data_IF_176817461161
#
_entry.id   IF_176817461161
#
_cell.length_a   1.000
_cell.length_b   1.000
_cell.length_c   1.000
_cell.angle_alpha   90.00
_cell.angle_beta   90.00
_cell.angle_gamma   90.00
#
_symmetry.space_group_name_H-M   'P 1'
#
loop_
_entity.id
_entity.type
_entity.pdbx_description
1 polymer ?
#
# COMPACT_ATOMS: atom_id res chain seq x y z
N UNK A 1 -52.78 -54.65 -47.89
CA UNK A 1 -52.31 -55.00 -47.33
C UNK A 1 -51.67 -53.34 -46.91
N UNK A 2 -52.34 -52.52 -45.70
CA UNK A 2 -52.04 -51.36 -45.69
C UNK A 2 -50.95 -51.22 -44.22
N UNK A 3 -49.71 -50.67 -44.19
CA UNK A 3 -48.96 -50.17 -43.10
C UNK A 3 -49.00 -49.47 -42.68
N UNK A 4 -48.81 -48.80 -41.64
CA UNK A 4 -49.77 -47.51 -40.46
C UNK A 4 -48.39 -47.04 -40.32
N UNK A 5 -48.79 -45.70 -40.75
CA UNK A 5 -47.66 -44.00 -40.55
C UNK A 5 -47.39 -43.74 -38.65
N UNK A 6 -46.10 -43.82 -38.24
CA UNK A 6 -45.62 -43.66 -37.26
C UNK A 6 -45.60 -42.45 -37.19
N UNK A 7 -46.59 -41.56 -36.24
CA UNK A 7 -46.40 -40.24 -35.66
C UNK A 7 -45.17 -39.92 -35.05
N UNK A 8 -44.95 -39.12 -35.58
CA UNK A 8 -43.75 -38.01 -35.36
C UNK A 8 -43.91 -37.37 -33.80
N UNK A 9 -43.33 -37.74 -32.72
CA UNK A 9 -43.21 -36.43 -31.53
C UNK A 9 -42.38 -35.39 -31.31
N UNK A 10 -43.03 -34.42 -30.95
CA UNK A 10 -42.26 -33.11 -31.21
C UNK A 10 -41.37 -32.99 -30.31
N UNK A 11 -39.62 -32.12 -30.62
CA UNK A 11 -38.69 -32.62 -29.67
C UNK A 11 -39.29 -31.33 -28.45
N UNK A 12 -38.66 -31.38 -27.45
CA UNK A 12 -39.10 -30.42 -26.40
C UNK A 12 -37.69 -29.28 -27.03
N UNK A 13 -38.10 -27.86 -27.41
CA UNK A 13 -37.05 -26.69 -27.61
C UNK A 13 -36.12 -26.72 -26.12
N UNK A 14 -34.77 -26.30 -26.39
CA UNK A 14 -33.57 -26.21 -26.01
C UNK A 14 -34.35 -25.01 -24.45
N UNK A 15 -34.22 -25.31 -23.51
CA UNK A 15 -34.03 -24.24 -22.79
C UNK A 15 -32.54 -22.67 -23.02
N UNK A 16 -33.17 -21.83 -23.12
CA UNK A 16 -31.84 -20.88 -23.58
C UNK A 16 -31.15 -20.13 -22.33
N UNK A 17 -30.33 -20.91 -22.27
CA UNK A 17 -29.26 -20.36 -20.78
C UNK A 17 -28.47 -19.50 -21.87
N UNK A 18 -28.73 -18.18 -21.48
CA UNK A 18 -28.59 -16.81 -21.91
C UNK A 18 -29.01 -15.87 -20.85
N UNK A 19 -27.95 -15.89 -19.35
CA UNK A 19 -27.47 -14.66 -18.88
C UNK A 19 -26.64 -15.04 -18.07
N UNK A 20 -25.19 -15.21 -18.88
CA UNK A 20 -24.25 -14.37 -18.15
C UNK A 20 -24.18 -12.88 -17.54
N UNK A 21 -24.68 -13.22 -16.51
CA UNK A 21 -24.42 -11.43 -16.21
C UNK A 21 -23.15 -11.22 -15.58
N UNK A 22 -22.34 -10.35 -16.67
CA UNK A 22 -21.33 -9.90 -16.92
C UNK A 22 -21.39 -8.70 -15.72
N UNK A 23 -20.78 -8.82 -14.61
CA UNK A 23 -20.85 -7.76 -13.27
C UNK A 23 -20.06 -7.46 -14.21
N UNK A 24 -19.95 -6.16 -14.58
CA UNK A 24 -19.11 -5.03 -14.73
C UNK A 24 -18.62 -4.34 -13.55
N UNK A 25 -16.81 -4.84 -13.75
CA UNK A 25 -16.07 -4.56 -12.73
C UNK A 25 -16.46 -3.18 -12.83
N UNK A 26 -16.70 -2.10 -11.84
CA UNK A 26 -16.24 -0.68 -11.91
C UNK A 26 -15.18 -0.75 -11.79
N UNK A 27 -14.37 0.28 -12.73
CA UNK A 27 -12.97 0.31 -12.72
C UNK A 27 -12.63 0.58 -11.24
N UNK A 28 -12.20 0.55 -10.71
CA UNK A 28 -11.98 0.74 -9.51
C UNK A 28 -10.76 1.51 -9.19
N UNK A 29 -10.72 3.00 -8.93
CA UNK A 29 -10.13 3.86 -9.05
C UNK A 29 -9.06 3.58 -8.27
N UNK A 30 -7.77 3.22 -8.00
CA UNK A 30 -6.74 2.81 -7.42
C UNK A 30 -6.97 4.25 -6.28
N UNK A 31 -6.98 3.66 -4.76
CA UNK A 31 -6.73 4.39 -3.85
C UNK A 31 -5.69 5.60 -4.05
N UNK A 32 -6.22 7.11 -3.98
CA UNK A 32 -4.95 8.15 -4.31
C UNK A 32 -4.00 7.91 -3.02
N UNK A 33 -2.88 7.80 -2.82
CA UNK A 33 -2.05 7.86 -1.90
C UNK A 33 -2.26 9.58 -1.13
N UNK A 34 -1.79 9.69 -0.39
CA UNK A 34 -2.78 10.91 0.10
C UNK A 34 -1.13 12.05 0.31
N UNK A 35 -1.57 13.52 -0.09
CA UNK A 35 -0.86 14.51 -0.51
C UNK A 35 0.11 14.89 0.51
N UNK A 36 1.15 14.99 0.19
CA UNK A 36 2.55 15.13 1.24
C UNK A 36 1.87 16.44 2.17
N UNK A 37 1.86 16.46 3.58
CA UNK A 37 0.93 17.33 4.06
C UNK A 37 2.15 19.00 4.21
N UNK A 38 3.04 18.87 3.27
CA UNK A 38 3.78 20.41 3.03
C UNK A 38 3.63 20.78 1.72
N UNK A 39 3.89 22.30 2.05
CA UNK A 39 3.71 22.75 0.63
C UNK A 39 4.88 22.68 -0.36
N UNK A 40 4.42 22.76 -1.67
CA UNK A 40 5.50 22.61 -2.57
C UNK A 40 5.87 21.26 -3.10
N UNK A 41 5.39 20.30 -2.88
CA UNK A 41 5.19 18.56 -3.40
C UNK A 41 3.60 18.81 -4.85
N UNK A 42 3.91 18.75 -5.66
CA UNK A 42 2.41 17.67 -6.76
C UNK A 42 1.61 17.29 -5.76
N UNK A 43 0.18 17.72 -5.85
CA UNK A 43 -0.91 17.03 -5.42
C UNK A 43 -1.15 15.86 -5.83
N UNK A 44 -2.48 14.89 -5.32
CA UNK A 44 -2.60 13.60 -6.60
C UNK A 44 -1.67 13.20 -7.38
N UNK A 45 -0.57 12.71 -6.28
CA UNK A 45 0.49 12.01 -6.33
C UNK A 45 0.02 10.25 -7.16
N UNK A 46 -0.21 10.43 -8.31
CA UNK A 46 -0.74 8.67 -8.50
C UNK A 46 0.67 7.50 -8.05
N UNK A 47 0.23 6.49 -7.35
CA UNK A 47 1.01 5.39 -7.64
C UNK A 47 1.13 4.86 -8.78
N UNK A 48 2.13 4.63 -8.91
CA UNK A 48 2.09 3.61 -10.03
C UNK A 48 2.09 2.52 -10.56
N UNK A 49 1.20 2.16 -11.34
CA UNK A 49 1.44 0.59 -11.49
C UNK A 49 2.37 0.13 -11.74
N UNK A 50 3.09 -0.94 -11.21
CA UNK A 50 4.15 -1.52 -11.03
C UNK A 50 5.40 -0.80 -10.41
N UNK A 51 4.87 0.26 -9.96
CA UNK A 51 5.87 0.88 -9.18
C UNK A 51 6.83 0.06 -7.95
N UNK A 52 8.05 0.12 -8.16
CA UNK A 52 9.12 -0.49 -7.06
C UNK A 52 9.01 -0.59 -5.79
N UNK A 53 9.26 -1.60 -4.86
CA UNK A 53 8.49 -0.73 -3.58
C UNK A 53 9.24 -1.97 -2.66
N UNK A 54 9.29 -1.53 -1.40
CA UNK A 54 10.14 -2.91 -0.08
C UNK A 54 9.29 -3.02 1.04
N UNK A 55 8.96 -4.33 0.45
CA UNK A 55 7.93 -4.85 1.79
C UNK A 55 9.07 -5.19 2.89
N UNK A 56 8.64 -4.99 4.24
CA UNK A 56 8.97 -5.68 5.59
C UNK A 56 7.88 -6.44 6.01
N UNK A 57 8.36 -7.37 6.02
CA UNK A 57 7.90 -8.59 7.08
C UNK A 57 7.77 -8.38 8.33
N UNK A 58 6.78 -9.22 9.00
CA UNK A 58 6.65 -9.03 10.20
C UNK A 58 8.02 -9.22 11.40
N UNK A 59 9.12 -10.25 10.60
CA UNK A 59 10.23 -10.11 11.34
C UNK A 59 11.46 -9.04 10.91
N UNK A 60 10.85 -8.05 9.72
CA UNK A 60 11.49 -6.89 9.93
C UNK A 60 12.54 -7.65 8.47
N UNK A 61 12.57 -8.43 7.75
CA UNK A 61 13.44 -8.98 6.47
C UNK A 61 12.38 -8.17 5.51
N UNK A 62 13.37 -7.77 4.53
CA UNK A 62 12.88 -6.65 3.71
C UNK A 62 12.85 -7.38 2.48
N UNK A 63 12.14 -7.02 1.49
CA UNK A 63 12.09 -7.71 0.19
C UNK A 63 11.74 -6.96 -1.10
N UNK A 64 12.31 -6.28 -1.81
CA UNK A 64 12.39 -5.79 -2.64
C UNK A 64 10.96 -6.28 -4.40
N UNK A 65 10.26 -6.12 -4.78
CA UNK A 65 8.98 -6.42 -5.25
C UNK A 65 7.97 -5.14 -6.07
N UNK A 66 7.32 -5.51 -6.56
CA UNK A 66 6.77 -3.88 -7.47
C UNK A 66 5.59 -4.08 -6.81
N UNK A 67 4.74 -2.90 -6.81
CA UNK A 67 3.16 -2.75 -6.54
C UNK A 67 2.64 -3.13 -7.59
N UNK A 68 1.76 -3.59 -7.41
CA UNK A 68 0.48 -3.90 -8.62
C UNK A 68 -0.72 -3.31 -8.12
N UNK A 69 -1.21 -3.21 -7.07
CA UNK A 69 -2.60 -2.79 -6.78
C UNK A 69 -2.16 -2.65 -4.90
N UNK A 70 -3.06 -1.78 -4.32
CA UNK A 70 -3.57 -0.64 -3.49
C UNK A 70 -4.63 -0.80 -3.24
N UNK A 71 -5.33 -1.70 -2.38
CA UNK A 71 -6.20 -1.47 -1.35
C UNK A 71 -6.96 -1.73 -0.43
N UNK A 72 -6.78 -0.24 0.05
CA UNK A 72 -7.01 0.61 1.35
C UNK A 72 -8.99 -0.30 2.00
N UNK A 73 -9.35 -0.80 0.70
CA UNK A 73 -10.88 -0.60 1.63
C UNK A 73 -10.94 -2.36 2.07
N UNK A 74 -9.90 -3.41 1.43
CA UNK A 74 -9.90 -4.03 1.17
C UNK A 74 -8.71 -4.77 2.71
N UNK A 75 -8.18 -3.88 2.70
CA UNK A 75 -6.89 -3.98 3.61
C UNK A 75 -6.06 -5.25 3.08
N UNK A 76 -5.61 -4.57 1.45
CA UNK A 76 -4.58 -5.05 0.79
C UNK A 76 -4.01 -4.77 -0.16
N UNK A 77 -3.14 -5.45 -0.32
CA UNK A 77 -2.03 -5.09 -1.53
C UNK A 77 -1.70 -6.42 -2.95
N UNK A 78 -1.59 -6.29 -3.59
CA UNK A 78 -0.95 -6.98 -4.66
C UNK A 78 0.44 -6.72 -5.11
N UNK A 79 1.06 -7.61 -5.03
CA UNK A 79 2.50 -8.01 -5.25
C UNK A 79 3.11 -8.86 -6.51
N UNK A 80 4.50 -8.11 -6.92
CA UNK A 80 4.75 -9.06 -8.00
C UNK A 80 6.76 -9.00 -7.78
N UNK A 81 6.83 -10.08 -7.47
CA UNK A 81 8.47 -10.31 -7.92
C UNK A 81 8.88 -10.02 -9.12
N UNK A 82 10.10 -9.27 -9.20
CA UNK A 82 10.70 -8.91 -10.23
C UNK A 82 10.76 -9.60 -11.24
N UNK A 83 10.90 -10.91 -11.44
CA UNK A 83 11.01 -12.16 -12.41
C UNK A 83 9.25 -12.81 -12.12
N UNK A 84 8.61 -12.61 -11.16
CA UNK A 84 7.31 -13.31 -11.48
C UNK A 84 5.95 -12.57 -12.27
N UNK A 85 5.27 -13.84 -12.77
CA UNK A 85 4.50 -13.24 -14.04
C UNK A 85 3.23 -12.67 -13.13
N UNK A 86 3.19 -13.35 -12.33
CA UNK A 86 1.95 -13.51 -11.29
C UNK A 86 1.97 -12.40 -10.21
N UNK A 87 0.73 -11.70 -9.95
CA UNK A 87 0.79 -10.87 -8.72
C UNK A 87 0.29 -11.70 -7.77
N UNK A 88 0.60 -11.22 -6.22
CA UNK A 88 0.05 -11.80 -5.23
C UNK A 88 -0.55 -11.25 -4.13
N UNK A 89 -1.45 -11.78 -4.29
CA UNK A 89 -2.17 -10.97 -2.66
C UNK A 89 -1.43 -11.03 -1.55
N UNK A 90 -1.19 -9.73 -0.27
CA UNK A 90 -1.01 -9.85 0.72
C UNK A 90 -1.39 -8.64 1.37
N UNK A 91 -2.23 -9.42 2.45
CA UNK A 91 -3.20 -8.44 3.66
C UNK A 91 -2.44 -7.82 4.40
N UNK A 92 -2.89 -6.36 5.10
CA UNK A 92 -2.15 -5.45 5.91
C UNK A 92 -1.78 -6.37 6.83
N UNK A 93 -2.27 -7.22 7.59
CA UNK A 93 -1.67 -8.30 8.61
C UNK A 93 -0.48 -9.09 8.19
N UNK A 94 -0.30 -9.25 7.21
CA UNK A 94 0.50 -10.09 7.11
C UNK A 94 2.46 -9.17 6.65
N UNK A 95 2.30 -7.80 6.44
CA UNK A 95 3.43 -6.98 6.42
C UNK A 95 3.19 -5.77 7.26
N UNK A 96 4.81 -5.39 7.78
CA UNK A 96 4.45 -4.18 8.85
C UNK A 96 4.95 -3.07 8.05
N UNK A 97 5.20 -2.42 6.67
CA UNK A 97 6.13 -1.40 6.23
C UNK A 97 5.87 -1.75 4.84
N UNK A 98 5.80 -0.78 4.22
CA UNK A 98 5.50 -0.66 2.51
C UNK A 98 6.36 0.90 2.28
N UNK A 99 7.48 0.80 1.44
CA UNK A 99 8.50 1.94 1.33
C UNK A 99 7.98 1.89 -0.20
N UNK A 100 7.58 3.06 -1.20
CA UNK A 100 7.80 3.12 -2.30
C UNK A 100 8.77 3.98 -2.82
N UNK A 101 9.86 3.13 -3.98
CA UNK A 101 10.98 3.56 -4.29
C UNK A 101 11.43 4.43 -5.05
N UNK A 102 10.18 4.83 -5.75
CA UNK A 102 10.37 6.26 -6.83
C UNK A 102 9.90 7.22 -5.79
N UNK A 103 10.91 8.22 -5.87
CA UNK A 103 10.87 9.56 -4.69
C UNK A 103 9.99 10.64 -5.36
N UNK A 104 9.12 11.25 -4.58
CA UNK A 104 8.61 12.41 -5.01
C UNK A 104 9.81 13.61 -5.15
N UNK A 105 9.57 14.45 -6.15
CA UNK A 105 10.28 15.50 -6.12
C UNK A 105 9.40 16.56 -5.76
N UNK A 106 9.78 17.92 -5.17
CA UNK A 106 9.41 18.75 -4.89
C UNK A 106 9.02 20.21 -6.47
N UNK A 107 8.24 20.76 -6.47
CA UNK A 107 8.16 21.54 -7.67
C UNK A 107 8.57 22.36 -7.97
N UNK A 108 9.48 22.51 -9.53
CA UNK A 108 10.61 23.33 -9.70
C UNK A 108 10.78 24.29 -8.68
N UNK A 109 9.96 25.52 -8.56
CA UNK A 109 9.72 26.68 -8.39
C UNK A 109 9.40 26.51 -6.60
N UNK A 110 9.38 25.69 -6.04
CA UNK A 110 9.06 25.19 -4.90
C UNK A 110 10.36 25.97 -3.49
N UNK A 111 10.47 26.81 -3.16
CA UNK A 111 11.85 27.01 -2.48
C UNK A 111 10.85 26.73 -0.89
N UNK A 112 9.60 26.57 -0.63
CA UNK A 112 8.98 26.28 0.67
C UNK A 112 9.57 24.64 0.85
N UNK A 113 9.58 23.71 -0.09
CA UNK A 113 9.48 22.34 0.60
C UNK A 113 10.91 22.25 1.12
N UNK A 114 11.72 22.93 0.22
CA UNK A 114 13.31 22.85 1.27
C UNK A 114 13.19 23.99 2.13
N UNK A 115 11.98 24.56 2.58
CA UNK A 115 12.56 25.29 4.32
C UNK A 115 11.65 23.95 5.41
N UNK A 116 11.17 23.21 4.60
CA UNK A 116 10.74 21.88 5.40
C UNK A 116 11.73 21.28 6.77
N UNK A 117 11.19 21.58 7.45
CA UNK A 117 12.03 21.24 8.90
C UNK A 117 11.74 20.01 8.87
N UNK A 118 12.08 18.23 8.78
CA UNK A 118 11.71 17.13 8.77
C UNK A 118 11.68 16.84 10.51
N UNK A 119 10.64 15.75 10.87
CA UNK A 119 10.50 15.81 12.83
C UNK A 119 10.89 14.19 12.54
N UNK A 120 11.42 13.70 13.58
CA UNK A 120 11.27 12.82 14.28
C UNK A 120 10.10 11.96 14.51
N UNK A 121 10.38 10.71 14.27
CA UNK A 121 8.96 9.77 14.30
C UNK A 121 9.67 8.08 15.25
N UNK A 122 9.05 8.03 15.87
CA UNK A 122 9.07 6.33 16.61
C UNK A 122 7.49 5.83 16.10
N UNK A 123 7.92 4.71 15.07
CA UNK A 123 7.09 3.60 15.12
C UNK A 123 7.66 2.43 16.26
N UNK A 124 5.84 2.03 17.31
CA UNK A 124 5.87 0.73 17.95
C UNK A 124 5.64 -0.05 16.94
N UNK A 125 6.43 -1.14 16.93
CA UNK A 125 5.41 -2.47 16.22
C UNK A 125 4.92 -3.41 17.06
N UNK A 126 3.87 -3.79 16.94
CA UNK A 126 2.92 -5.14 17.82
C UNK A 126 4.13 -6.39 17.80
N UNK A 127 5.40 -6.16 17.34
CA UNK A 127 6.26 -7.53 17.20
C UNK A 127 7.26 -6.65 18.98
N UNK A 128 6.71 -5.93 19.00
CA UNK A 128 7.57 -5.03 20.06
C UNK A 128 9.11 -3.99 19.40
N UNK A 129 9.40 -4.36 17.78
CA UNK A 129 10.25 -4.28 17.31
C UNK A 129 10.10 -2.60 17.41
N UNK A 130 11.15 -1.45 17.09
CA UNK A 130 10.79 -0.18 17.01
C UNK A 130 11.94 0.65 15.73
N UNK A 131 11.25 1.36 15.07
CA UNK A 131 11.57 1.84 14.36
C UNK A 131 11.61 3.15 13.61
N UNK A 132 12.69 4.24 13.72
CA UNK A 132 12.92 5.49 14.09
C UNK A 132 13.39 6.14 12.57
N UNK A 133 13.00 7.23 12.35
CA UNK A 133 13.19 8.24 11.22
C UNK A 133 12.86 9.39 11.03
N UNK A 134 13.24 10.05 9.95
CA UNK A 134 12.67 11.66 9.88
C UNK A 134 11.24 11.76 8.47
N UNK A 135 10.79 12.59 9.15
CA UNK A 135 9.52 12.70 8.38
C UNK A 135 9.25 14.01 7.93
N UNK A 136 8.59 14.32 6.61
CA UNK A 136 8.33 16.13 6.51
C UNK A 136 6.46 16.04 7.01
N UNK A 137 5.73 14.96 7.17
CA UNK A 137 4.77 14.46 7.94
C UNK A 137 3.91 13.34 7.73
N UNK A 138 2.89 13.58 8.30
CA UNK A 138 1.89 12.06 8.42
C UNK A 138 0.88 12.33 8.32
N UNK A 139 0.19 11.42 7.95
CA UNK A 139 -1.39 11.35 7.49
C UNK A 139 -1.69 10.03 7.87
N UNK A 140 -2.99 10.30 9.01
CA UNK A 140 -3.43 8.99 9.40
C UNK A 140 -4.77 8.70 8.81
N UNK A 141 -4.85 7.48 8.52
CA UNK A 141 -6.66 7.28 7.54
C UNK A 141 -6.95 5.47 8.73
N UNK A 142 -7.93 5.54 8.51
CA UNK A 142 -8.44 4.27 9.16
C UNK A 142 -7.27 2.47 9.06
N UNK A 143 -7.05 2.81 7.53
CA UNK A 143 -6.22 1.36 7.36
C UNK A 143 -4.97 1.48 7.55
N UNK A 144 -4.01 2.70 7.93
CA UNK A 144 -3.40 2.75 8.19
C UNK A 144 -2.68 4.42 8.23
N UNK A 145 -0.84 4.14 8.48
CA UNK A 145 -0.30 5.54 8.69
C UNK A 145 0.55 5.52 7.40
N UNK A 146 0.29 6.99 6.68
CA UNK A 146 1.16 7.50 5.69
C UNK A 146 2.01 8.36 6.27
N UNK A 147 3.50 8.19 5.92
CA UNK A 147 4.77 9.06 6.20
C UNK A 147 5.43 9.46 4.94
N UNK A 148 6.08 10.31 5.20
CA UNK A 148 6.87 10.79 4.05
C UNK A 148 8.52 11.25 4.11
N UNK A 149 9.23 10.16 3.88
CA UNK A 149 10.56 10.29 4.48
C UNK A 149 11.23 11.34 3.63
N UNK A 150 12.33 12.31 4.20
CA UNK A 150 13.05 12.94 3.16
C UNK A 150 14.38 12.06 3.07
N UNK A 151 14.88 11.61 1.48
CA UNK A 151 15.92 11.10 1.15
C UNK A 151 17.18 11.91 0.40
N UNK A 152 16.86 12.83 -0.02
CA UNK A 152 18.07 14.11 -0.13
C UNK A 152 18.22 15.21 0.15
N UNK A 153 18.97 16.23 0.55
CA UNK A 153 19.10 17.36 0.26
C UNK A 153 18.14 18.47 -0.91
N UNK A 154 17.66 17.75 -1.45
CA UNK A 154 16.80 18.66 -2.53
C UNK A 154 15.47 18.03 -2.23
N UNK A 155 15.11 18.02 -1.27
CA UNK A 155 13.69 17.20 -0.55
C UNK A 155 13.02 16.89 -0.84
N UNK A 156 13.52 15.65 -1.81
CA UNK A 156 13.04 14.51 -2.09
C UNK A 156 12.37 13.37 -1.47
N UNK A 157 11.58 12.90 -1.59
CA UNK A 157 10.43 12.15 -0.40
C UNK A 157 9.95 10.67 -0.70
N UNK A 158 10.52 9.50 -0.27
CA UNK A 158 9.92 8.27 0.12
C UNK A 158 8.54 8.27 0.96
N UNK A 159 7.57 7.84 -0.13
CA UNK A 159 6.27 7.54 0.36
C UNK A 159 6.22 6.44 1.46
N UNK A 160 5.92 6.06 2.79
CA UNK A 160 6.07 4.86 3.39
C UNK A 160 4.46 4.64 3.97
N UNK A 161 4.26 3.34 4.02
CA UNK A 161 2.70 3.01 4.33
C UNK A 161 3.40 1.96 5.79
N UNK A 162 2.31 2.35 6.82
CA UNK A 162 2.38 1.15 7.59
C UNK A 162 1.14 1.07 8.07
N UNK A 163 0.70 -0.36 7.54
CA UNK A 163 -0.72 -0.76 8.63
C UNK A 163 -0.94 -0.65 10.14
N UNK A 164 -2.25 -0.32 9.68
CA UNK A 164 -2.62 0.03 11.41
C UNK A 164 -2.61 -1.26 12.45
N UNK A 165 -2.71 -2.21 11.32
CA UNK A 165 -2.41 -4.28 11.87
C UNK A 165 -1.05 -4.31 12.42
N UNK A 166 0.23 -3.77 12.46
CA UNK A 166 1.18 -3.54 12.46
C UNK A 166 1.78 -2.29 13.58
N UNK A 167 0.96 -1.70 14.16
CA UNK A 167 1.28 -0.55 14.67
C UNK A 167 0.94 -0.58 16.07
N UNK A 168 1.56 -0.69 17.50
CA UNK A 168 1.14 -1.08 18.79
C UNK A 168 1.38 1.05 18.91
N UNK A 169 2.23 1.61 18.53
CA UNK A 169 2.96 3.15 19.23
C UNK A 169 3.31 4.19 18.06
N UNK A 170 2.55 5.03 17.53
CA UNK A 170 3.37 6.18 17.15
C UNK A 170 3.47 7.12 17.44
N UNK A 171 4.69 7.84 17.59
CA UNK A 171 5.21 9.52 18.57
C UNK A 171 6.27 10.22 17.18
N UNK A 172 5.77 11.59 16.98
CA UNK A 172 6.49 12.33 16.42
C UNK A 172 7.03 13.77 17.20
N UNK A 173 8.27 14.34 16.70
CA UNK A 173 8.73 15.10 17.63
C UNK A 173 9.47 14.71 18.56
N UNK A 174 9.58 16.05 19.12
CA UNK A 174 10.99 16.14 20.67
C UNK A 174 10.57 14.67 21.54
N UNK A 175 9.91 14.33 21.58
CA UNK A 175 9.40 12.92 22.65
C UNK A 175 10.31 12.30 21.69
N UNK A 176 10.52 11.67 20.96
CA UNK A 176 11.16 10.23 20.00
C UNK A 176 12.64 9.86 20.62
N UNK A 177 13.26 11.52 20.59
CA UNK A 177 14.35 11.79 21.07
C UNK A 177 14.83 10.92 22.50
N UNK A 178 13.93 10.89 23.29
CA UNK A 178 14.00 10.36 25.10
C UNK A 178 13.79 8.64 24.42
N UNK A 179 12.90 8.32 23.60
CA UNK A 179 12.62 7.00 23.22
C UNK A 179 13.97 6.67 22.77
N UNK A 180 14.82 6.77 21.76
CA UNK A 180 15.95 6.64 21.31
C UNK A 180 17.21 6.04 22.30
N UNK A 181 16.97 6.68 23.39
CA UNK A 181 17.86 6.81 24.22
C UNK A 181 17.83 5.37 25.21
N UNK A 182 16.43 4.87 25.35
CA UNK A 182 15.71 3.79 25.76
C UNK A 182 16.28 2.44 25.43
N UNK A 183 17.12 1.72 26.05
CA UNK A 183 17.44 0.73 25.62
C UNK A 183 16.27 -0.26 25.25
N UNK A 184 15.96 -1.05 24.01
CA UNK A 184 14.89 -1.91 23.63
C UNK A 184 14.77 -2.98 24.32
N UNK A 185 14.24 -2.99 25.55
CA UNK A 185 13.58 -4.26 26.30
C UNK A 185 12.88 -5.54 25.64
N UNK A 186 13.77 -6.06 24.21
CA UNK A 186 13.84 -7.15 23.88
C UNK A 186 14.85 -7.95 23.42
N UNK A 187 16.09 -7.31 23.60
CA UNK A 187 17.45 -8.32 23.05
C UNK A 187 17.90 -9.46 24.68
N UNK A 188 17.23 -9.71 25.62
CA UNK A 188 17.44 -10.47 26.82
C UNK A 188 16.20 -12.08 26.71
N UNK A 189 16.49 -12.56 25.71
CA UNK A 189 16.40 -14.27 26.01
C UNK A 189 17.01 -14.90 24.42
#
# INVERSE_FOLDING_TARGET
MTVPDVSSAPRPRGANIDTVSTIASTPHRPAAWPDIPQQGYPGDIPWGVNEACELVGPTGGATRVRLVDFNLQAHSISLQTPQGRNAVGVRFEQFQRLDLLEPVRPLPASDEARKCLPELYCVTYKSGRRSFGLTLGRVDQDPGVFLFEPIDEQAAVRRVFIPREAIAAIETGPQVQALMLQPSEGAAS
#
